data_IF_004449756228
#
_entry.id   IF_004449756228
#
_cell.length_a   1.000
_cell.length_b   1.000
_cell.length_c   1.000
_cell.angle_alpha   90.00
_cell.angle_beta   90.00
_cell.angle_gamma   90.00
#
_symmetry.space_group_name_H-M   'P 1'
#
loop_
_entity.id
_entity.type
_entity.pdbx_description
1 polymer ?
#
# COMPACT_ATOMS: atom_id res chain seq x y z
N UNK A 1 50.19 -51.03 -18.21
CA UNK A 1 49.22 -52.16 -17.81
C UNK A 1 47.85 -51.35 -18.30
N UNK A 2 46.93 -52.10 -18.96
CA UNK A 2 45.16 -51.68 -18.92
C UNK A 2 44.69 -51.88 -17.53
N UNK A 3 43.29 -52.02 -17.70
CA UNK A 3 42.33 -51.08 -18.38
C UNK A 3 40.93 -52.06 -18.44
N UNK A 4 39.45 -50.94 -17.69
CA UNK A 4 38.57 -51.24 -17.66
C UNK A 4 37.39 -50.43 -17.89
N UNK A 5 36.82 -50.95 -18.89
CA UNK A 5 35.41 -50.32 -19.34
C UNK A 5 34.03 -50.84 -18.45
N UNK A 6 33.43 -49.66 -18.46
CA UNK A 6 31.88 -49.75 -17.94
C UNK A 6 31.19 -48.02 -17.81
N UNK A 7 30.21 -47.53 -18.45
CA UNK A 7 29.28 -47.96 -18.89
C UNK A 7 28.54 -47.68 -17.82
N UNK A 8 27.48 -46.55 -18.39
CA UNK A 8 26.51 -46.80 -17.89
C UNK A 8 25.31 -45.67 -16.80
N UNK A 9 24.73 -45.12 -16.50
CA UNK A 9 24.09 -44.13 -15.74
C UNK A 9 23.91 -42.56 -15.90
N UNK A 10 23.36 -42.13 -16.78
CA UNK A 10 22.32 -40.87 -16.93
C UNK A 10 20.88 -41.40 -15.75
N UNK A 11 20.58 -41.54 -15.11
CA UNK A 11 19.55 -41.59 -14.25
C UNK A 11 20.20 -41.52 -12.77
N UNK A 12 19.23 -41.06 -11.89
CA UNK A 12 18.18 -40.71 -11.81
C UNK A 12 17.66 -39.91 -10.48
N UNK A 13 16.42 -39.48 -10.41
CA UNK A 13 15.85 -39.12 -9.05
C UNK A 13 15.31 -37.38 -8.98
N UNK A 14 14.04 -37.22 -9.10
CA UNK A 14 13.36 -35.79 -9.53
C UNK A 14 13.87 -35.03 -8.36
N UNK A 15 14.70 -34.09 -8.72
CA UNK A 15 14.25 -32.75 -7.46
C UNK A 15 13.06 -32.84 -7.69
N UNK A 16 12.10 -33.25 -6.57
CA UNK A 16 10.91 -32.87 -6.06
C UNK A 16 10.00 -31.69 -6.74
N UNK A 17 9.98 -31.16 -7.78
CA UNK A 17 9.20 -30.08 -8.42
C UNK A 17 8.32 -29.33 -7.54
N UNK A 18 7.68 -30.63 -6.69
CA UNK A 18 6.73 -30.07 -5.96
C UNK A 18 7.48 -29.38 -4.43
N UNK A 19 8.80 -30.08 -3.98
CA UNK A 19 9.02 -29.40 -3.14
C UNK A 19 9.77 -27.92 -3.24
N UNK A 20 10.17 -28.07 -4.18
CA UNK A 20 10.84 -26.41 -4.64
C UNK A 20 9.91 -25.46 -4.93
N UNK A 21 8.45 -25.70 -5.64
CA UNK A 21 7.34 -25.40 -6.00
C UNK A 21 6.59 -25.06 -4.37
N UNK A 22 6.74 -25.96 -3.67
CA UNK A 22 6.02 -25.68 -2.18
C UNK A 22 6.64 -24.51 -1.17
N UNK A 23 7.88 -24.66 -1.85
CA UNK A 23 9.03 -23.66 -0.65
C UNK A 23 8.99 -22.62 -1.00
N UNK A 24 8.56 -22.10 -2.25
CA UNK A 24 8.74 -21.07 -2.98
C UNK A 24 7.42 -20.26 -2.64
N UNK A 25 6.35 -21.31 -3.02
CA UNK A 25 4.89 -20.80 -2.79
C UNK A 25 4.69 -20.63 -1.58
N UNK A 26 5.46 -21.40 -0.61
CA UNK A 26 5.09 -21.30 0.52
C UNK A 26 6.10 -20.02 1.73
N UNK A 27 6.90 -19.58 1.13
CA UNK A 27 7.87 -18.35 1.51
C UNK A 27 6.65 -16.98 0.58
N UNK A 28 6.52 -17.02 -0.76
CA UNK A 28 5.64 -16.15 -1.14
C UNK A 28 4.29 -15.63 -0.80
N UNK A 29 3.71 -16.95 -0.62
CA UNK A 29 2.50 -16.96 0.17
C UNK A 29 2.12 -17.38 1.50
N UNK A 30 2.77 -17.96 1.71
CA UNK A 30 2.49 -18.67 3.17
C UNK A 30 3.57 -17.76 4.28
N UNK A 31 2.68 -16.41 4.87
CA UNK A 31 3.25 -16.49 6.49
C UNK A 31 4.28 -15.55 6.22
N UNK A 32 5.13 -14.89 5.63
CA UNK A 32 5.94 -13.76 5.26
C UNK A 32 5.02 -12.60 6.00
N UNK A 33 4.78 -12.63 7.48
CA UNK A 33 4.34 -11.56 8.22
C UNK A 33 5.14 -10.24 7.78
N UNK A 34 4.75 -9.27 6.95
CA UNK A 34 5.03 -8.10 6.21
C UNK A 34 3.77 -7.39 6.85
N UNK A 35 4.58 -6.82 8.62
CA UNK A 35 3.43 -6.60 9.38
C UNK A 35 2.40 -5.63 9.13
N UNK A 36 1.21 -6.02 9.48
CA UNK A 36 -0.01 -5.18 9.35
C UNK A 36 0.53 -3.44 9.45
N UNK A 37 0.58 -2.81 8.15
CA UNK A 37 1.23 -1.39 7.82
C UNK A 37 -0.02 -0.74 8.30
N UNK A 38 -0.39 -0.79 9.60
CA UNK A 38 -1.47 0.15 10.29
C UNK A 38 -1.74 1.37 9.39
N UNK A 39 -2.84 1.77 9.25
CA UNK A 39 -3.13 2.97 7.81
C UNK A 39 -2.55 4.18 8.99
N UNK A 40 -1.24 4.57 8.78
CA UNK A 40 -0.86 5.61 9.62
C UNK A 40 -1.68 7.16 9.56
N UNK A 41 -2.08 7.66 10.40
CA UNK A 41 -2.92 8.75 9.93
C UNK A 41 -1.46 9.82 9.05
N UNK A 42 -2.39 10.22 8.01
CA UNK A 42 -1.82 10.90 6.83
C UNK A 42 -1.84 12.25 7.24
N UNK A 43 -1.29 12.97 7.27
CA UNK A 43 -1.22 14.67 7.50
C UNK A 43 -2.50 15.04 6.55
N UNK A 44 -3.30 16.38 6.12
CA UNK A 44 -4.40 16.94 5.50
C UNK A 44 -2.93 17.79 4.87
N UNK A 45 -3.43 18.30 3.50
CA UNK A 45 -2.09 19.20 3.02
C UNK A 45 -2.98 20.65 3.38
N UNK A 46 -1.79 21.06 2.94
CA UNK A 46 -2.37 22.77 3.65
C UNK A 46 -3.28 23.68 2.44
N UNK A 47 -4.24 24.37 3.06
CA UNK A 47 -4.98 24.98 1.91
C UNK A 47 -4.56 26.78 1.78
N UNK A 48 -4.41 27.61 0.83
CA UNK A 48 -3.75 28.73 0.64
C UNK A 48 -5.26 28.97 -0.13
N UNK A 49 -5.85 30.83 0.16
CA UNK A 49 -6.99 31.31 -0.71
C UNK A 49 -6.09 33.12 -0.54
N UNK A 50 -6.10 33.20 -2.08
CA UNK A 50 -5.88 34.82 -1.65
C UNK A 50 -6.86 35.67 -1.86
N UNK A 51 -7.19 36.88 -0.69
CA UNK A 51 -8.19 37.65 -1.11
C UNK A 51 -7.96 39.00 -1.63
N UNK A 52 -8.73 39.17 -2.39
CA UNK A 52 -8.44 40.92 -2.69
C UNK A 52 -9.23 41.65 -1.45
N UNK A 53 -8.58 43.12 -1.24
CA UNK A 53 -9.34 44.02 -0.50
C UNK A 53 -8.72 45.12 -0.88
N UNK A 54 -9.78 46.03 -1.19
CA UNK A 54 -9.53 47.55 -1.14
C UNK A 54 -8.85 48.45 -0.59
N UNK A 55 -8.14 49.50 -0.50
CA UNK A 55 -7.83 50.18 0.98
C UNK A 55 -8.57 50.43 1.57
N UNK A 56 -9.86 50.93 0.94
CA UNK A 56 -11.01 51.37 2.28
C UNK A 56 -11.60 50.34 3.04
N UNK A 57 -11.92 48.94 2.71
CA UNK A 57 -11.86 48.13 3.41
C UNK A 57 -10.63 47.51 4.08
N UNK A 58 -9.41 47.50 3.78
CA UNK A 58 -8.56 47.24 4.55
C UNK A 58 -8.35 47.98 6.12
N UNK A 59 -8.50 49.87 5.66
CA UNK A 59 -8.88 51.01 6.50
C UNK A 59 -9.73 50.78 7.42
N UNK A 60 -10.84 50.62 7.47
CA UNK A 60 -11.66 50.66 8.33
C UNK A 60 -12.21 49.22 8.74
N UNK A 61 -11.56 48.21 8.40
CA UNK A 61 -12.35 46.81 8.87
C UNK A 61 -13.60 46.13 7.76
N UNK A 62 -13.14 44.73 7.57
CA UNK A 62 -14.35 44.14 7.00
C UNK A 62 -14.57 43.25 7.52
N UNK A 63 -15.80 42.35 7.63
CA UNK A 63 -15.99 40.76 8.22
C UNK A 63 -16.46 40.11 6.41
N UNK A 64 -15.66 38.94 6.35
CA UNK A 64 -16.00 38.36 5.15
C UNK A 64 -15.52 36.70 5.52
N UNK A 65 -16.57 36.30 5.16
CA UNK A 65 -17.14 34.81 4.79
C UNK A 65 -16.32 34.47 4.33
N UNK A 66 -15.98 32.92 3.93
CA UNK A 66 -14.94 32.14 3.18
C UNK A 66 -15.39 30.69 3.62
N UNK A 67 -15.84 29.97 2.13
CA UNK A 67 -16.09 29.09 2.74
C UNK A 67 -14.88 27.84 1.77
N UNK A 68 -14.15 27.18 2.64
CA UNK A 68 -13.23 26.30 2.81
C UNK A 68 -13.94 24.43 2.64
N UNK A 69 -14.11 24.50 1.19
CA UNK A 69 -14.22 22.66 1.14
C UNK A 69 -13.13 22.00 1.50
N UNK A 70 -13.52 20.86 2.55
CA UNK A 70 -12.69 19.98 3.13
C UNK A 70 -13.34 18.55 3.28
N UNK A 71 -11.84 17.69 3.55
CA UNK A 71 -12.66 16.35 3.61
C UNK A 71 -12.99 16.13 4.90
N UNK A 72 -14.22 15.51 5.20
CA UNK A 72 -14.88 15.20 6.26
C UNK A 72 -14.69 13.53 6.62
N UNK A 73 -15.49 12.89 8.06
CA UNK A 73 -15.33 11.35 8.04
C UNK A 73 -16.76 11.26 7.45
N UNK A 74 -16.76 10.00 6.84
CA UNK A 74 -17.97 9.79 6.07
C UNK A 74 -18.53 8.54 7.12
N UNK A 75 -19.91 9.15 7.33
CA UNK A 75 -20.91 7.91 8.26
C UNK A 75 -21.32 7.14 7.85
N UNK A 76 -21.39 6.75 6.35
CA UNK A 76 -22.04 5.50 5.67
C UNK A 76 -21.03 4.07 5.56
N UNK A 77 -19.76 4.81 5.74
CA UNK A 77 -18.30 4.04 5.78
C UNK A 77 -17.19 4.00 6.74
N UNK A 78 -17.46 4.46 7.63
CA UNK A 78 -16.77 5.06 9.07
C UNK A 78 -15.63 5.43 8.36
N UNK A 79 -15.25 5.73 7.91
CA UNK A 79 -13.46 6.21 6.65
C UNK A 79 -12.91 4.86 6.67
N UNK A 80 -13.69 3.51 6.41
CA UNK A 80 -12.85 2.32 5.66
C UNK A 80 -13.31 2.34 4.44
N UNK A 81 -13.86 3.01 3.32
CA UNK A 81 -13.98 2.95 1.88
C UNK A 81 -14.43 1.44 1.40
N UNK A 82 -15.16 1.63 2.16
CA UNK A 82 -15.91 -0.55 2.27
C UNK A 82 -17.15 -0.32 2.12
N UNK A 83 -18.20 -1.11 1.61
CA UNK A 83 -19.56 -1.30 2.20
C UNK A 83 -19.52 -2.40 3.76
N UNK A 84 -20.36 -1.58 4.56
CA UNK A 84 -21.02 -1.92 5.37
C UNK A 84 -20.83 -3.88 5.53
N UNK A 85 -20.37 -4.36 6.36
CA UNK A 85 -20.39 -6.20 6.31
C UNK A 85 -19.10 -6.78 5.14
N UNK A 86 -18.42 -6.05 4.16
CA UNK A 86 -17.21 -6.60 3.44
C UNK A 86 -15.87 -6.61 4.58
#
# INVERSE_FOLDING_TARGET
GGGGFGGGGFGGGGADFGDIFGDVFGDIFGGGRRGGGGHRAQRGADLRYNMELTLEEAVRGVTKEIEVPTLVHCDTCDGSGAKKGS
#
